data_IF_031740197069
#
_entry.id   IF_031740197069
#
_cell.length_a   1.000
_cell.length_b   1.000
_cell.length_c   1.000
_cell.angle_alpha   90.00
_cell.angle_beta   90.00
_cell.angle_gamma   90.00
#
_symmetry.space_group_name_H-M   'P 1'
#
loop_
_entity.id
_entity.type
_entity.pdbx_description
1 polymer ?
#
# COMPACT_ATOMS: atom_id res chain seq x y z
N UNK A 1 34.42 -10.62 -11.76
CA UNK A 1 33.06 -10.54 -13.01
C UNK A 1 32.35 -10.10 -11.79
N UNK A 2 31.27 -9.07 -12.22
CA UNK A 2 30.65 -8.08 -11.48
C UNK A 2 29.31 -8.75 -10.77
N UNK A 3 29.39 -8.64 -9.65
CA UNK A 3 28.32 -9.08 -8.85
C UNK A 3 27.52 -7.56 -8.03
N UNK A 4 27.45 -6.12 -8.91
CA UNK A 4 26.40 -5.09 -8.09
C UNK A 4 25.37 -6.09 -8.60
N UNK A 5 24.99 -6.45 -7.62
CA UNK A 5 23.23 -6.81 -6.84
C UNK A 5 23.44 -5.95 -5.43
N UNK A 6 23.32 -4.79 -5.60
CA UNK A 6 22.78 -3.53 -4.71
C UNK A 6 21.22 -4.12 -4.42
N UNK A 7 21.08 -4.94 -3.50
CA UNK A 7 20.08 -5.21 -2.38
C UNK A 7 19.78 -3.84 -1.69
N UNK A 8 19.08 -2.99 -2.67
CA UNK A 8 18.39 -2.14 -2.28
C UNK A 8 17.31 -2.06 -1.27
N UNK A 9 17.63 -2.35 -0.18
CA UNK A 9 16.46 -1.89 1.19
C UNK A 9 15.17 -2.10 0.89
N UNK A 10 14.59 -3.49 0.08
CA UNK A 10 12.68 -3.45 0.26
C UNK A 10 12.52 -3.48 1.48
N UNK A 11 12.39 -2.43 2.33
CA UNK A 11 11.47 -2.10 3.11
C UNK A 11 9.98 -3.14 2.59
N UNK A 12 9.10 -3.64 3.40
CA UNK A 12 8.36 -4.46 3.17
C UNK A 12 7.19 -3.14 2.78
N UNK A 13 6.59 -3.18 1.87
CA UNK A 13 5.61 -2.52 1.22
C UNK A 13 4.05 -3.43 0.97
N UNK A 14 3.19 -2.74 1.58
CA UNK A 14 1.77 -3.01 1.73
C UNK A 14 0.74 -2.57 0.47
N UNK A 15 0.15 -3.00 -0.65
CA UNK A 15 -0.43 -3.07 -1.76
C UNK A 15 -2.28 -2.94 -1.30
N UNK A 16 -2.66 -1.75 -1.58
CA UNK A 16 -4.49 -1.96 -1.33
C UNK A 16 -5.18 -1.07 -3.01
N UNK A 17 -6.07 -2.06 -3.20
CA UNK A 17 -6.45 -1.41 -4.32
C UNK A 17 -8.02 -0.75 -3.81
N UNK A 18 -8.15 0.32 -4.54
CA UNK A 18 -9.22 1.11 -4.27
C UNK A 18 -9.77 1.84 -5.44
N UNK A 19 -11.25 2.19 -5.24
CA UNK A 19 -12.42 2.67 -6.54
C UNK A 19 -11.71 4.22 -6.74
N UNK A 20 -11.32 5.03 -5.99
CA UNK A 20 -11.49 6.35 -6.00
C UNK A 20 -9.81 6.85 -5.01
N UNK A 21 -8.87 7.62 -5.74
CA UNK A 21 -7.72 7.93 -5.31
C UNK A 21 -7.74 8.33 -3.68
N UNK A 22 -9.29 9.29 -3.79
CA UNK A 22 -8.85 9.93 -1.62
C UNK A 22 -8.78 8.72 -1.01
N UNK A 23 -9.24 7.26 -1.28
CA UNK A 23 -9.46 6.88 -0.27
C UNK A 23 -8.08 5.98 0.04
N UNK A 24 -6.82 6.15 -0.65
CA UNK A 24 -5.82 5.92 -0.04
C UNK A 24 -5.41 6.64 0.93
N UNK A 25 -5.81 8.21 1.18
CA UNK A 25 -5.40 9.42 1.80
C UNK A 25 -6.58 8.64 3.50
N UNK A 26 -7.61 8.40 2.80
CA UNK A 26 -8.80 8.07 4.32
C UNK A 26 -7.89 6.62 4.98
N UNK A 27 -7.79 5.46 4.30
CA UNK A 27 -6.70 4.58 4.91
C UNK A 27 -5.76 4.82 5.80
N UNK A 28 -4.25 5.68 4.95
CA UNK A 28 -3.57 6.37 5.75
C UNK A 28 -4.16 7.24 6.52
N UNK A 29 -5.22 8.10 6.86
CA UNK A 29 -5.44 8.58 8.19
C UNK A 29 -5.71 7.39 9.49
N UNK A 30 -6.78 7.05 8.75
CA UNK A 30 -8.21 6.22 9.77
C UNK A 30 -7.09 4.95 10.46
N UNK A 31 -5.73 4.13 9.71
CA UNK A 31 -5.43 3.54 10.04
C UNK A 31 -3.95 3.67 10.58
N UNK A 32 -3.23 5.26 10.38
CA UNK A 32 -2.64 5.82 10.68
C UNK A 32 -1.07 4.82 10.05
N UNK A 33 -1.18 4.53 9.10
CA UNK A 33 -0.23 3.75 7.78
C UNK A 33 0.25 5.03 6.89
N UNK A 34 1.53 5.04 6.92
CA UNK A 34 2.32 5.66 5.88
C UNK A 34 1.84 5.39 4.00
N UNK A 35 1.45 6.29 3.68
CA UNK A 35 0.73 6.23 2.36
C UNK A 35 2.37 6.68 1.81
N UNK A 36 3.10 6.09 1.06
CA UNK A 36 3.91 6.05 -0.08
C UNK A 36 3.68 6.22 -1.01
N UNK A 37 3.00 6.07 -1.89
CA UNK A 37 2.57 6.30 -3.47
C UNK A 37 1.08 6.16 -3.58
N UNK A 38 0.57 6.32 -5.09
CA UNK A 38 -0.72 5.83 -5.41
C UNK A 38 -0.44 6.14 -6.66
N UNK A 39 -0.44 4.68 -7.25
CA UNK A 39 -0.46 4.18 -8.78
C UNK A 39 -2.20 3.93 -9.39
N UNK A 40 -1.99 4.40 -10.63
CA UNK A 40 -3.41 3.85 -11.42
C UNK A 40 -2.97 2.60 -11.72
N UNK A 41 -4.23 1.77 -12.10
CA UNK A 41 -4.39 0.34 -12.07
C UNK A 41 -4.71 0.55 -13.48
N UNK A 42 -4.65 -1.13 -14.10
CA UNK A 42 -5.27 -0.70 -15.57
C UNK A 42 -7.03 -1.00 -15.03
N UNK A 43 -7.57 -1.08 -13.79
CA UNK A 43 -8.70 -1.85 -13.67
C UNK A 43 -9.59 -0.61 -13.87
N UNK A 44 -11.23 -0.89 -14.64
CA UNK A 44 -12.05 -0.17 -14.21
C UNK A 44 -13.10 0.27 -13.28
N UNK A 45 -12.49 -0.79 -12.49
CA UNK A 45 -13.75 -0.48 -10.92
C UNK A 45 -12.43 -0.45 -9.67
N UNK A 46 -11.32 -0.90 -9.60
CA UNK A 46 -10.23 -0.39 -8.39
C UNK A 46 -9.30 0.18 -9.06
N UNK A 47 -9.42 1.68 -9.20
CA UNK A 47 -8.89 2.27 -10.20
C UNK A 47 -6.91 2.66 -9.84
N UNK A 48 -7.30 2.04 -9.03
CA UNK A 48 -5.92 2.73 -8.14
C UNK A 48 -5.40 1.91 -7.13
N UNK A 49 -3.77 1.59 -6.94
CA UNK A 49 -3.32 1.04 -5.79
C UNK A 49 -2.38 2.10 -4.88
N UNK A 50 -3.07 1.62 -3.74
CA UNK A 50 -2.39 2.18 -2.12
C UNK A 50 -1.06 1.46 -1.86
N UNK A 51 -0.34 2.21 -1.87
CA UNK A 51 1.31 1.78 -1.75
C UNK A 51 1.47 2.49 -0.05
N UNK A 52 1.62 1.56 0.84
CA UNK A 52 2.13 1.92 2.09
C UNK A 52 3.62 1.27 2.64
N UNK A 53 4.11 1.65 3.32
CA UNK A 53 5.05 1.61 4.07
C UNK A 53 5.12 0.31 5.28
N UNK A 54 5.69 -0.88 5.22
CA UNK A 54 5.91 -1.87 5.85
C UNK A 54 4.61 -2.77 5.97
N UNK A 55 3.99 -3.90 6.78
CA UNK A 55 3.09 -4.61 6.69
C UNK A 55 2.12 -3.85 7.29
N UNK A 56 0.83 -4.11 6.75
CA UNK A 56 -0.58 -3.30 7.02
C UNK A 56 -1.76 -4.25 7.31
N UNK A 57 -2.19 -4.24 8.53
CA UNK A 57 -2.89 -5.23 9.16
C UNK A 57 -4.28 -4.79 9.25
N UNK A 58 -5.62 -4.86 8.74
CA UNK A 58 -6.55 -4.50 9.19
C UNK A 58 -7.33 -5.26 10.27
N UNK A 59 -8.17 -3.97 11.40
CA UNK A 59 -8.22 -4.53 12.72
C UNK A 59 -9.41 -5.37 12.90
N UNK A 60 -9.32 -6.97 13.22
CA UNK A 60 -9.90 -7.94 13.35
C UNK A 60 -11.37 -7.42 14.76
N UNK A 61 -12.59 -6.66 14.05
CA UNK A 61 -13.90 -6.38 14.43
C UNK A 61 -15.06 -7.69 15.24
N UNK A 62 -14.26 -8.39 15.07
CA UNK A 62 -15.05 -9.75 15.02
C UNK A 62 -14.32 -10.72 16.09
N UNK A 63 -13.71 -10.58 17.09
CA UNK A 63 -13.11 -11.29 18.34
C UNK A 63 -13.99 -10.42 19.47
N UNK A 64 -15.24 -10.95 19.68
CA UNK A 64 -16.07 -10.52 21.23
C UNK A 64 -15.43 -10.75 22.53
#
# INVERSE_FOLDING_TARGET
MSDTLRLDSDKPESHHCVTERRKCYEMSQKYNWKLLRIERTGDKTLKYDCVFEGKTEFPNYLED
#
